data_IF_453068978752
#
_entry.id   IF_453068978752
#
_cell.length_a   1.000
_cell.length_b   1.000
_cell.length_c   1.000
_cell.angle_alpha   90.00
_cell.angle_beta   90.00
_cell.angle_gamma   90.00
#
_symmetry.space_group_name_H-M   'P 1'
#
loop_
_entity.id
_entity.type
_entity.pdbx_description
1 polymer ?
#
# COMPACT_ATOMS: atom_id res chain seq x y z
N UNK A 1 0.36 -7.12 11.09
CA UNK A 1 1.55 -7.45 11.12
C UNK A 1 2.33 -6.09 11.77
N UNK A 2 2.75 -6.45 12.54
CA UNK A 2 3.95 -5.11 12.76
C UNK A 2 5.29 -5.01 12.08
N UNK A 3 6.20 -3.59 11.68
CA UNK A 3 7.03 -3.43 11.01
C UNK A 3 8.52 -3.87 11.00
N UNK A 4 8.66 -4.33 11.96
CA UNK A 4 10.17 -5.10 11.93
C UNK A 4 9.53 -6.72 12.16
N UNK A 5 8.51 -7.26 12.23
CA UNK A 5 8.24 -8.43 11.52
C UNK A 5 8.33 -8.41 10.06
N UNK A 6 7.37 -7.35 9.15
CA UNK A 6 7.71 -7.17 7.82
C UNK A 6 8.96 -7.51 7.26
N UNK A 7 9.69 -6.37 7.99
CA UNK A 7 10.92 -5.72 7.28
C UNK A 7 12.27 -7.32 7.53
N UNK A 8 11.82 -7.96 8.40
CA UNK A 8 12.61 -9.57 8.20
C UNK A 8 11.92 -10.42 7.71
N UNK A 9 10.63 -10.26 7.14
CA UNK A 9 10.01 -11.21 6.04
C UNK A 9 10.71 -10.78 4.67
N UNK A 10 10.59 -9.47 4.38
CA UNK A 10 11.85 -9.03 3.18
C UNK A 10 12.91 -9.25 3.05
N UNK A 11 14.11 -9.03 4.41
CA UNK A 11 15.10 -9.50 4.71
C UNK A 11 15.54 -11.14 4.01
N UNK A 12 14.63 -12.10 4.07
CA UNK A 12 14.41 -13.38 4.14
C UNK A 12 14.09 -13.62 2.74
N UNK A 13 13.67 -12.50 1.92
CA UNK A 13 12.76 -12.95 0.85
C UNK A 13 11.66 -13.20 0.34
N UNK A 14 11.27 -12.94 1.27
CA UNK A 14 9.58 -13.51 1.23
C UNK A 14 8.88 -12.14 0.00
N UNK A 15 8.09 -12.79 -0.89
CA UNK A 15 7.55 -11.72 -1.62
C UNK A 15 6.26 -11.50 -0.50
N UNK A 16 6.26 -9.75 -1.14
CA UNK A 16 4.76 -9.53 0.20
C UNK A 16 4.28 -8.04 -1.04
N UNK A 17 2.61 -8.43 -0.76
CA UNK A 17 1.98 -7.32 -1.15
C UNK A 17 1.22 -6.67 -0.21
N UNK A 18 1.19 -5.09 -0.38
CA UNK A 18 0.33 -4.17 0.47
C UNK A 18 -1.09 -3.77 -0.07
N UNK A 19 -1.95 -3.89 0.95
CA UNK A 19 -3.57 -3.24 0.36
C UNK A 19 -3.74 -1.68 1.10
N UNK A 20 -3.76 -0.60 0.37
CA UNK A 20 -3.66 0.40 0.83
C UNK A 20 -4.70 1.12 0.25
N UNK A 21 -5.18 2.20 1.24
CA UNK A 21 -6.03 3.73 0.89
C UNK A 21 -5.13 4.72 0.55
N UNK A 22 -5.20 5.64 -1.33
CA UNK A 22 -5.28 6.38 -1.98
C UNK A 22 -6.09 7.35 -2.42
N UNK A 23 -5.81 8.59 -1.98
CA UNK A 23 -6.33 9.65 -2.39
C UNK A 23 -6.98 10.01 -3.82
N UNK A 24 -8.16 9.61 -4.75
CA UNK A 24 -8.18 10.21 -5.60
C UNK A 24 -9.01 11.29 -5.85
N UNK A 25 -8.35 11.83 -7.05
CA UNK A 25 -9.37 13.25 -7.59
C UNK A 25 -10.15 13.29 -7.87
N UNK A 26 -11.84 13.13 -7.45
CA UNK A 26 -12.82 13.47 -8.21
C UNK A 26 -12.95 14.38 -8.86
N UNK A 27 -13.33 14.37 -10.28
CA UNK A 27 -12.91 15.18 -11.63
C UNK A 27 -14.63 16.40 -11.19
N UNK A 28 -15.23 15.70 -10.19
CA UNK A 28 -16.59 16.39 -10.05
C UNK A 28 -16.10 17.99 -9.19
N UNK A 29 -16.59 18.85 -9.06
CA UNK A 29 -17.55 19.81 -8.50
C UNK A 29 -17.90 19.87 -7.07
N UNK A 30 -17.35 19.23 -6.20
CA UNK A 30 -18.30 18.61 -5.15
C UNK A 30 -17.01 18.11 -3.94
N UNK A 31 -16.14 18.54 -4.07
CA UNK A 31 -15.49 18.28 -2.51
C UNK A 31 -15.38 17.33 -2.31
N UNK A 32 -15.75 15.88 -2.13
CA UNK A 32 -15.70 14.95 -1.41
C UNK A 32 -14.31 13.88 -1.77
N UNK A 33 -13.28 14.12 -1.09
CA UNK A 33 -12.08 13.00 -1.12
C UNK A 33 -12.38 11.93 -1.18
N UNK A 34 -12.99 11.16 -2.67
CA UNK A 34 -12.89 10.12 -2.61
C UNK A 34 -11.40 9.51 -2.71
N UNK A 35 -11.54 8.02 -1.49
CA UNK A 35 -10.22 7.32 -1.61
C UNK A 35 -10.66 6.42 -2.88
N UNK A 36 -9.22 5.79 -3.43
CA UNK A 36 -8.88 4.18 -3.83
C UNK A 36 -8.77 3.46 -2.75
N UNK A 37 -9.18 2.12 -3.04
CA UNK A 37 -8.19 1.06 -2.49
C UNK A 37 -7.43 -0.08 -3.57
N UNK A 38 -6.04 -0.18 -3.37
CA UNK A 38 -5.51 -0.61 -4.07
C UNK A 38 -4.29 -1.49 -3.56
N UNK A 39 -3.92 -2.75 -4.07
CA UNK A 39 -2.85 -3.99 -3.76
C UNK A 39 -1.92 -3.53 -4.96
N UNK A 40 -0.62 -3.17 -4.14
CA UNK A 40 0.63 -3.53 -4.70
C UNK A 40 2.09 -4.31 -4.38
N UNK A 41 3.11 -4.23 -4.65
CA UNK A 41 3.41 -5.35 -4.43
C UNK A 41 4.42 -4.58 -3.33
N UNK A 42 4.81 -5.24 -2.18
CA UNK A 42 5.45 -4.13 -0.65
C UNK A 42 6.88 -4.02 -1.60
N UNK A 43 7.89 -3.52 -1.70
CA UNK A 43 9.28 -3.06 -2.39
C UNK A 43 9.92 -3.43 -0.75
N UNK A 44 9.59 -2.65 0.21
CA UNK A 44 10.98 -2.25 1.19
C UNK A 44 9.84 -1.48 2.30
N UNK A 45 10.58 -1.48 3.65
CA UNK A 45 9.69 -1.41 4.41
C UNK A 45 10.58 -0.49 5.86
N UNK A 46 10.51 1.18 5.92
CA UNK A 46 11.25 1.86 6.94
C UNK A 46 10.64 1.81 8.62
N UNK A 47 11.50 0.77 9.42
CA UNK A 47 10.66 0.54 10.63
C UNK A 47 10.99 2.16 11.68
N UNK A 48 12.04 2.73 11.21
CA UNK A 48 12.62 4.40 11.71
C UNK A 48 11.52 5.33 11.76
N UNK A 49 11.25 5.01 10.01
CA UNK A 49 10.09 6.14 9.92
C UNK A 49 8.90 5.77 9.87
N UNK A 50 8.46 4.61 10.26
CA UNK A 50 6.98 3.87 10.42
C UNK A 50 6.58 4.27 9.18
N UNK A 51 7.14 3.62 8.14
CA UNK A 51 6.58 3.56 6.68
C UNK A 51 6.87 2.43 5.90
N UNK A 52 5.63 2.12 4.65
CA UNK A 52 6.07 0.94 4.00
C UNK A 52 6.42 1.50 2.55
N UNK A 53 7.03 0.87 1.36
CA UNK A 53 7.51 1.07 0.74
C UNK A 53 6.68 0.90 -0.63
N UNK A 54 6.40 1.01 -1.39
CA UNK A 54 6.23 0.38 -3.07
C UNK A 54 5.92 1.04 -4.45
N UNK A 55 5.24 0.70 -5.20
CA UNK A 55 5.65 1.06 -6.56
C UNK A 55 3.96 1.24 -7.05
N UNK A 56 3.36 2.62 -6.86
CA UNK A 56 2.28 2.82 -7.36
C UNK A 56 2.10 2.11 -9.14
N UNK A 57 0.70 1.72 -8.92
CA UNK A 57 1.26 1.06 -10.60
C UNK A 57 2.05 0.35 -10.98
N UNK A 58 3.05 -0.34 -10.16
CA UNK A 58 4.56 -1.06 -10.75
C UNK A 58 5.41 -0.18 -11.32
N UNK A 59 5.35 1.41 -10.99
CA UNK A 59 6.09 2.44 -11.70
C UNK A 59 6.34 3.62 -10.71
N UNK A 60 5.70 3.99 -10.01
CA UNK A 60 5.93 5.27 -9.70
C UNK A 60 5.92 4.52 -7.78
N UNK A 61 7.33 5.21 -7.25
CA UNK A 61 7.66 5.26 -5.89
C UNK A 61 6.90 6.20 -5.01
N UNK A 62 6.56 5.18 -4.03
CA UNK A 62 5.42 6.22 -2.62
C UNK A 62 5.95 5.25 -1.69
N UNK A 63 5.36 6.09 -0.61
CA UNK A 63 5.55 5.65 0.92
C UNK A 63 4.56 5.63 1.01
N UNK A 64 3.98 4.70 2.13
CA UNK A 64 2.60 4.62 2.64
C UNK A 64 2.91 4.74 4.05
N UNK A 65 1.70 5.59 4.75
CA UNK A 65 1.96 5.69 6.10
C UNK A 65 1.30 4.93 6.42
N UNK A 66 0.94 4.43 7.91
CA UNK A 66 1.17 2.80 8.62
C UNK A 66 -0.98 3.21 8.41
N UNK A 67 -1.48 4.10 8.73
CA UNK A 67 -3.13 4.80 9.11
C UNK A 67 -3.82 4.01 7.37
N UNK A 68 -3.23 4.32 6.37
CA UNK A 68 -3.46 4.43 5.13
C UNK A 68 -3.68 3.19 4.78
N UNK A 69 -2.69 2.10 5.80
CA UNK A 69 -2.29 0.56 5.14
C UNK A 69 -3.59 -0.40 5.75
N UNK A 70 -4.25 -1.02 4.78
CA UNK A 70 -5.55 -1.79 4.88
C UNK A 70 -5.14 -3.39 5.84
N UNK A 71 -4.01 -3.84 4.89
CA UNK A 71 -3.44 -5.15 5.24
C UNK A 71 -2.39 -5.32 4.40
N UNK A 72 -1.49 -6.88 4.40
CA UNK A 72 -0.13 -6.70 4.06
C UNK A 72 -0.29 -8.76 4.28
N UNK A 73 -0.02 -9.04 2.95
CA UNK A 73 -0.19 -10.41 2.81
C UNK A 73 0.88 -10.97 1.90
N UNK A 74 0.66 -12.18 2.06
CA UNK A 74 1.73 -12.41 1.18
C UNK A 74 1.72 -12.79 -0.60
N UNK A 75 2.67 -12.09 -1.54
CA UNK A 75 2.63 -12.02 -2.75
C UNK A 75 2.09 -13.06 -3.84
N UNK A 76 0.81 -13.05 -3.70
CA UNK A 76 0.18 -14.34 -4.95
C UNK A 76 -0.19 -14.15 -6.65
N UNK A 77 0.92 -12.44 -6.77
CA UNK A 77 0.62 -12.05 -8.36
C UNK A 77 -0.46 -11.11 -8.56
N UNK A 78 -1.48 -11.06 -7.53
CA UNK A 78 -2.97 -10.45 -8.12
C UNK A 78 -2.76 -9.09 -7.35
N UNK A 79 -2.71 -8.09 -8.05
CA UNK A 79 -2.95 -6.33 -7.67
C UNK A 79 -4.24 -6.34 -8.02
N UNK A 80 -5.39 -5.32 -7.47
CA UNK A 80 -6.37 -5.15 -7.81
C UNK A 80 -6.89 -3.72 -7.30
N UNK A 81 -7.71 -3.07 -7.83
CA UNK A 81 -8.36 -1.46 -7.84
C UNK A 81 -9.30 -1.51 -7.56
N UNK A 82 -9.98 -0.69 -6.32
CA UNK A 82 -11.64 -0.89 -6.12
C UNK A 82 -11.93 0.02 -6.06
N UNK A 83 -12.63 0.76 -5.82
CA UNK A 83 -13.44 1.94 -5.75
C UNK A 83 -13.78 1.91 -4.16
N UNK A 84 -13.48 2.86 -3.05
CA UNK A 84 -13.58 2.92 -1.97
C UNK A 84 -15.34 2.92 -1.85
N UNK A 85 -15.39 1.72 -0.88
CA UNK A 85 -16.64 1.35 -0.52
C UNK A 85 -16.96 1.96 0.56
N UNK A 86 -16.89 3.55 0.57
CA UNK A 86 -17.19 4.07 1.96
C UNK A 86 -18.76 4.23 2.05
#
# INVERSE_FOLDING_TARGET
>A
MDLPSIEQRLVNGDALKVKYRYPCQDSGQGGHRTHGVRTDKLVDVSVELNRLYTLFRGVTPIWLDQEDVIEILPDDGVYEEFPDES
#
